data_IF_469485010849
#
_entry.id   IF_469485010849
#
_cell.length_a   1.000
_cell.length_b   1.000
_cell.length_c   1.000
_cell.angle_alpha   90.00
_cell.angle_beta   90.00
_cell.angle_gamma   90.00
#
_symmetry.space_group_name_H-M   'P 1'
#
loop_
_entity.id
_entity.type
_entity.pdbx_description
1 polymer ?
#
# COMPACT_ATOMS: atom_id res chain seq x y z
N UNK A 1 59.59 -37.47 -26.58
CA UNK A 1 58.40 -37.77 -26.67
C UNK A 1 57.87 -37.11 -25.25
N UNK A 2 58.40 -37.52 -24.38
CA UNK A 2 57.71 -37.25 -22.86
C UNK A 2 57.50 -35.16 -22.68
N UNK A 3 58.36 -34.58 -23.25
CA UNK A 3 58.25 -33.25 -22.85
C UNK A 3 56.89 -32.58 -24.03
N UNK A 4 56.79 -33.00 -24.96
CA UNK A 4 55.65 -32.63 -25.93
C UNK A 4 53.96 -33.27 -25.47
N UNK A 5 54.31 -34.45 -24.65
CA UNK A 5 53.07 -34.67 -23.55
C UNK A 5 53.26 -34.24 -22.29
N UNK A 6 53.49 -33.63 -21.50
CA UNK A 6 53.77 -32.53 -20.68
C UNK A 6 52.90 -31.42 -21.20
N UNK A 7 54.33 -30.79 -22.13
CA UNK A 7 53.63 -29.55 -23.18
C UNK A 7 51.86 -29.41 -23.06
N UNK A 8 51.48 -30.75 -24.21
CA UNK A 8 49.53 -31.04 -24.50
C UNK A 8 48.98 -30.83 -22.58
N UNK A 9 49.26 -31.75 -21.88
CA UNK A 9 48.78 -31.72 -20.45
C UNK A 9 48.42 -30.30 -20.02
N UNK A 10 49.62 -29.40 -20.07
CA UNK A 10 49.48 -28.45 -19.21
C UNK A 10 48.80 -27.43 -20.03
N UNK A 11 49.03 -27.00 -21.36
CA UNK A 11 47.99 -26.68 -22.54
C UNK A 11 46.01 -26.98 -22.05
N UNK A 12 46.29 -28.35 -22.23
CA UNK A 12 44.79 -28.41 -21.54
C UNK A 12 44.20 -28.47 -20.10
N UNK A 13 45.05 -28.83 -19.27
CA UNK A 13 44.83 -28.08 -17.87
C UNK A 13 44.77 -26.45 -18.01
N UNK A 14 45.36 -25.94 -18.39
CA UNK A 14 45.03 -24.56 -18.42
C UNK A 14 44.17 -24.17 -19.19
N UNK A 15 43.46 -24.75 -20.53
CA UNK A 15 42.17 -24.57 -20.98
C UNK A 15 41.28 -24.50 -19.66
N UNK A 16 41.27 -25.77 -19.00
CA UNK A 16 40.40 -26.73 -18.39
C UNK A 16 39.96 -25.49 -17.30
N UNK A 17 41.09 -24.78 -16.65
CA UNK A 17 41.18 -24.44 -15.53
C UNK A 17 40.15 -23.13 -15.49
N UNK A 18 40.58 -22.32 -17.50
CA UNK A 18 40.02 -21.31 -17.59
C UNK A 18 38.44 -21.22 -18.31
N UNK A 19 38.21 -22.56 -18.66
CA UNK A 19 36.76 -22.65 -18.51
C UNK A 19 36.22 -22.83 -17.66
N UNK A 20 36.18 -23.42 -16.35
CA UNK A 20 36.32 -23.60 -14.66
C UNK A 20 36.12 -22.09 -14.44
N UNK A 21 37.18 -21.41 -14.34
CA UNK A 21 36.76 -19.92 -13.76
C UNK A 21 35.79 -19.16 -14.55
N UNK A 22 35.74 -19.37 -15.79
CA UNK A 22 34.31 -18.97 -16.56
C UNK A 22 32.86 -19.00 -16.56
N UNK A 23 33.09 -20.43 -16.20
CA UNK A 23 31.68 -20.96 -15.60
C UNK A 23 31.60 -20.40 -14.29
N UNK A 24 32.17 -20.75 -13.47
CA UNK A 24 32.21 -20.23 -12.38
C UNK A 24 31.43 -18.89 -12.15
N UNK A 25 32.70 -17.78 -12.75
CA UNK A 25 31.92 -16.50 -12.92
C UNK A 25 30.50 -16.39 -13.72
N UNK A 26 29.84 -16.93 -14.36
CA UNK A 26 28.65 -16.72 -15.12
C UNK A 26 27.81 -17.35 -13.97
N UNK A 27 28.17 -18.25 -13.32
CA UNK A 27 27.25 -18.90 -12.34
C UNK A 27 26.92 -17.74 -10.70
N UNK A 28 28.19 -17.26 -10.59
CA UNK A 28 28.10 -16.40 -9.35
C UNK A 28 27.31 -14.87 -10.29
N UNK A 29 27.58 -14.48 -11.05
CA UNK A 29 26.66 -13.53 -11.70
C UNK A 29 25.56 -13.45 -12.20
N UNK A 30 25.09 -14.98 -12.54
CA UNK A 30 23.50 -15.08 -12.64
C UNK A 30 22.74 -15.50 -11.31
N UNK A 31 23.22 -16.01 -10.39
CA UNK A 31 23.14 -15.87 -9.01
C UNK A 31 22.67 -14.58 -8.39
N UNK A 32 23.82 -13.63 -8.77
CA UNK A 32 24.18 -12.08 -7.83
C UNK A 32 22.53 -11.68 -9.08
N UNK A 33 22.64 -11.64 -9.77
CA UNK A 33 21.45 -10.95 -10.85
C UNK A 33 19.89 -11.42 -10.17
N UNK A 34 20.00 -12.79 -10.09
CA UNK A 34 18.77 -13.38 -9.38
C UNK A 34 18.29 -12.91 -8.14
N UNK A 35 19.36 -12.41 -7.03
CA UNK A 35 19.57 -12.19 -6.20
C UNK A 35 18.75 -10.60 -6.07
N UNK A 36 19.52 -9.85 -7.12
CA UNK A 36 19.50 -8.39 -7.24
C UNK A 36 17.69 -7.84 -7.70
N UNK A 37 17.29 -8.61 -8.60
CA UNK A 37 16.03 -9.00 -9.20
C UNK A 37 14.82 -9.29 -8.42
N UNK A 38 15.28 -10.34 -7.72
CA UNK A 38 14.23 -10.97 -6.39
C UNK A 38 13.44 -10.14 -5.20
N UNK A 39 14.66 -8.76 -5.24
CA UNK A 39 13.88 -7.67 -4.20
C UNK A 39 12.52 -7.23 -5.05
N UNK A 40 12.89 -7.26 -6.22
CA UNK A 40 11.63 -6.12 -7.00
C UNK A 40 10.33 -7.50 -7.12
N UNK A 41 10.29 -8.50 -7.02
CA UNK A 41 8.95 -9.01 -6.80
C UNK A 41 7.98 -8.90 -6.10
N UNK A 42 6.72 -8.51 -6.11
CA UNK A 42 5.48 -8.55 -4.64
C UNK A 42 5.79 -9.42 -4.10
N UNK A 43 6.05 -9.47 -2.71
CA UNK A 43 6.04 -10.05 -2.23
C UNK A 43 4.52 -10.50 -1.55
N UNK A 44 4.02 -11.91 -2.00
CA UNK A 44 2.70 -12.75 -1.89
C UNK A 44 3.28 -13.00 -0.43
N UNK A 45 2.08 -12.34 0.29
CA UNK A 45 2.17 -11.95 1.80
C UNK A 45 0.44 -12.96 1.65
N UNK A 46 0.39 -14.19 2.69
CA UNK A 46 -0.76 -14.28 2.90
C UNK A 46 -1.86 -13.53 3.04
N UNK A 47 -2.73 -12.99 1.93
CA UNK A 47 -3.73 -12.11 2.40
C UNK A 47 -4.70 -12.60 4.05
N UNK A 48 -4.27 -11.34 4.37
CA UNK A 48 -4.83 -11.27 5.83
C UNK A 48 -6.57 -11.19 5.78
N UNK A 49 -7.42 -12.50 6.06
CA UNK A 49 -9.01 -12.51 5.79
C UNK A 49 -9.97 -12.90 4.57
N UNK A 50 -10.81 -11.99 4.52
CA UNK A 50 -11.33 -12.27 3.29
C UNK A 50 -10.85 -11.40 2.04
N UNK A 51 -10.79 -12.45 1.10
CA UNK A 51 -10.60 -11.83 -0.07
C UNK A 51 -11.37 -10.33 -0.40
N UNK A 52 -10.83 -9.58 -0.73
CA UNK A 52 -11.75 -7.84 -0.92
C UNK A 52 -11.86 -7.85 -2.66
N UNK A 53 -11.27 -8.95 -3.48
CA UNK A 53 -11.87 -8.88 -4.77
C UNK A 53 -13.48 -10.02 -5.21
N UNK A 54 -13.20 -10.80 -3.55
CA UNK A 54 -14.57 -12.42 -4.20
C UNK A 54 -15.62 -11.02 -3.45
N UNK A 55 -16.49 -10.94 -4.15
CA UNK A 55 -18.30 -10.07 -3.84
C UNK A 55 -18.69 -11.37 -2.62
N UNK A 56 -18.35 -12.58 -2.26
CA UNK A 56 -18.88 -13.73 -2.24
C UNK A 56 -18.90 -13.80 -0.68
N UNK A 57 -17.41 -13.24 -0.23
CA UNK A 57 -16.31 -13.64 0.91
C UNK A 57 -17.64 -12.68 2.20
N UNK A 58 -17.70 -13.56 3.20
CA UNK A 58 -17.98 -12.95 4.30
C UNK A 58 -17.16 -12.26 5.01
N UNK A 59 -17.74 -11.03 5.11
CA UNK A 59 -17.01 -10.12 6.09
C UNK A 59 -18.16 -9.70 7.27
N UNK A 60 -17.90 -9.08 8.90
CA UNK A 60 -18.33 -8.81 9.66
C UNK A 60 -18.81 -7.37 9.40
N UNK A 61 -20.26 -7.20 9.30
CA UNK A 61 -20.96 -5.62 8.90
C UNK A 61 -20.86 -4.86 9.65
N UNK A 62 -20.69 -3.74 9.01
CA UNK A 62 -19.45 -2.12 9.87
C UNK A 62 -21.09 -1.50 10.48
N UNK A 63 -20.77 -1.46 11.78
CA UNK A 63 -22.21 -0.86 12.30
C UNK A 63 -21.75 1.13 12.30
N UNK A 64 -22.82 1.28 11.88
CA UNK A 64 -22.68 3.12 12.23
C UNK A 64 -22.47 3.01 13.45
N UNK A 65 -21.77 4.42 14.04
CA UNK A 65 -22.04 4.76 15.55
C UNK A 65 -21.77 6.54 15.13
N UNK A 66 -22.83 7.05 15.42
CA UNK A 66 -23.11 8.58 15.41
C UNK A 66 -21.57 9.12 16.06
N UNK A 67 -20.18 9.74 16.01
CA UNK A 67 -19.29 10.30 16.92
C UNK A 67 -19.48 11.78 17.42
N UNK A 68 -20.86 12.28 16.94
CA UNK A 68 -21.05 13.76 17.06
C UNK A 68 -21.59 13.60 18.41
N UNK A 69 -20.85 13.83 19.84
CA UNK A 69 -21.50 14.16 21.11
C UNK A 69 -22.64 15.14 21.38
N UNK A 70 -23.83 14.75 22.19
CA UNK A 70 -25.19 15.46 21.83
C UNK A 70 -24.40 17.13 22.46
N UNK A 71 -24.37 17.97 21.62
CA UNK A 71 -24.34 19.56 21.87
C UNK A 71 -25.31 20.28 22.92
N UNK A 72 -24.48 20.54 24.22
CA UNK A 72 -24.61 20.96 25.34
C UNK A 72 -25.17 22.46 24.80
N UNK A 73 -25.50 23.13 24.49
CA UNK A 73 -26.10 24.55 24.57
C UNK A 73 -25.27 25.59 25.85
N UNK A 74 -24.21 26.16 25.27
CA UNK A 74 -23.67 26.40 26.95
C UNK A 74 -23.72 28.06 26.47
N UNK A 75 -25.41 28.58 26.45
CA UNK A 75 -25.78 29.31 26.50
C UNK A 75 -26.14 30.22 27.93
N UNK A 76 -26.01 31.26 28.24
CA UNK A 76 -26.82 31.98 29.29
C UNK A 76 -28.11 32.24 29.25
N UNK A 77 -28.80 32.19 28.75
CA UNK A 77 -29.82 32.50 28.48
C UNK A 77 -30.34 31.93 27.06
N UNK A 78 -32.02 31.20 27.34
CA UNK A 78 -32.89 30.53 26.39
C UNK A 78 -32.55 31.53 25.01
N UNK A 79 -32.83 31.12 23.63
CA UNK A 79 -33.11 31.86 22.75
C UNK A 79 -34.79 32.55 23.17
N UNK A 80 -35.05 33.65 22.93
CA UNK A 80 -36.44 34.19 22.85
C UNK A 80 -37.31 34.19 21.54
N UNK A 81 -38.46 34.04 21.89
CA UNK A 81 -39.59 33.86 20.51
C UNK A 81 -39.53 34.54 19.46
N UNK A 82 -39.03 34.06 18.71
CA UNK A 82 -38.73 34.67 17.15
C UNK A 82 -39.80 35.21 16.91
N UNK A 83 -41.18 34.53 16.78
CA UNK A 83 -42.32 35.29 16.37
C UNK A 83 -42.39 36.49 17.31
N UNK A 84 -42.59 37.12 18.36
CA UNK A 84 -42.74 38.30 19.53
C UNK A 84 -41.58 39.18 18.77
N UNK A 85 -40.65 38.55 18.55
CA UNK A 85 -39.60 39.61 17.96
C UNK A 85 -39.64 40.01 16.64
N UNK A 86 -40.24 39.20 15.68
CA UNK A 86 -40.86 39.65 14.39
C UNK A 86 -42.48 40.46 14.25
N UNK A 87 -43.14 39.93 15.14
CA UNK A 87 -44.53 40.86 15.31
C UNK A 87 -44.20 42.32 16.03
N UNK A 88 -43.21 42.42 16.56
CA UNK A 88 -43.05 43.88 17.11
C UNK A 88 -42.23 44.83 15.88
N UNK A 89 -40.84 44.04 15.28
CA UNK A 89 -40.45 44.89 13.87
C UNK A 89 -41.34 44.71 12.83
N UNK A 90 -42.41 43.99 12.74
CA UNK A 90 -43.14 44.07 11.34
C UNK A 90 -43.97 45.23 11.09
N UNK A 91 -43.86 46.32 9.82
CA UNK A 91 -44.60 47.24 9.65
C UNK A 91 -46.05 46.70 9.85
N UNK A 92 -46.85 48.18 10.30
CA UNK A 92 -48.24 47.60 10.42
C UNK A 92 -48.83 47.64 9.21
N UNK A 93 -49.65 47.29 8.93
CA UNK A 93 -50.66 47.24 7.62
C UNK A 93 -51.13 48.50 7.56
N UNK A 94 -51.02 49.12 6.47
CA UNK A 94 -52.05 50.90 6.09
C UNK A 94 -53.31 50.08 6.08
N UNK A 95 -54.59 51.07 7.03
CA UNK A 95 -55.58 50.70 6.95
C UNK A 95 -55.95 51.10 5.27
N UNK A 96 -56.80 50.39 4.65
CA UNK A 96 -56.88 50.61 3.44
C UNK A 96 -57.90 52.11 3.25
N UNK A 97 -57.35 52.97 2.24
CA UNK A 97 -57.39 54.12 1.43
C UNK A 97 -57.06 53.88 -0.11
#
# INVERSE_FOLDING_TARGET
MLAQLGAKLAAVCSVAGKLFDIRLGILAATTAAGMALGGCMPRTVPLAGADPADPGAKVAGVGYRSTVAPYSSLRPVAPSAWREQNDRVAPVPKSGR
#
